data_IF_474905030857
#
_entry.id   IF_474905030857
#
_cell.length_a   1.000
_cell.length_b   1.000
_cell.length_c   1.000
_cell.angle_alpha   90.00
_cell.angle_beta   90.00
_cell.angle_gamma   90.00
#
_symmetry.space_group_name_H-M   'P 1'
#
loop_
_entity.id
_entity.type
_entity.pdbx_description
1 polymer ?
#
# COMPACT_ATOMS: atom_id res chain seq x y z
N UNK A 1 -4.97 -24.64 49.41
CA UNK A 1 -3.84 -24.46 49.02
C UNK A 1 -4.41 -24.50 47.62
N UNK A 2 -4.30 -23.40 46.77
CA UNK A 2 -5.14 -23.50 45.46
C UNK A 2 -4.36 -23.16 44.42
N UNK A 3 -4.29 -24.02 43.16
CA UNK A 3 -3.50 -24.36 42.02
C UNK A 3 -3.20 -23.42 41.29
N UNK A 4 -2.28 -22.82 41.30
CA UNK A 4 -1.49 -21.24 40.53
C UNK A 4 -0.80 -22.23 39.64
N UNK A 5 -1.29 -23.03 37.79
CA UNK A 5 -0.47 -23.32 37.38
C UNK A 5 -1.34 -22.84 35.71
N UNK A 6 -2.25 -21.96 35.58
CA UNK A 6 -3.12 -22.33 34.53
C UNK A 6 -2.93 -20.42 33.70
N UNK A 7 -2.41 -19.91 33.99
CA UNK A 7 -1.75 -18.37 33.49
C UNK A 7 -0.40 -18.72 32.31
N UNK A 8 -1.20 -19.84 31.63
CA UNK A 8 -0.40 -19.94 30.06
C UNK A 8 -0.46 -18.53 29.25
N UNK A 9 -0.07 -17.61 29.26
CA UNK A 9 0.00 -16.75 28.04
C UNK A 9 -0.73 -16.89 26.78
N UNK A 10 -1.71 -16.93 27.06
CA UNK A 10 -2.58 -16.52 25.47
C UNK A 10 -1.71 -14.85 25.25
N UNK A 11 -1.20 -15.32 23.68
CA UNK A 11 -0.62 -14.32 22.84
C UNK A 11 -2.09 -13.15 22.89
N UNK A 12 -2.92 -12.30 23.58
CA UNK A 12 -3.63 -11.66 23.10
C UNK A 12 -3.53 -11.25 21.70
N UNK A 13 -4.17 -11.87 21.09
CA UNK A 13 -4.31 -11.53 18.95
C UNK A 13 -5.05 -9.59 19.10
N UNK A 14 -4.66 -8.74 19.88
CA UNK A 14 -4.74 -7.37 19.63
C UNK A 14 -5.48 -7.52 18.21
N UNK A 15 -6.43 -7.17 18.16
CA UNK A 15 -6.94 -6.84 16.55
C UNK A 15 -5.57 -5.50 16.23
N UNK A 16 -5.54 -5.71 14.96
CA UNK A 16 -4.15 -4.74 14.90
C UNK A 16 -4.97 -3.99 13.94
N UNK A 17 -4.82 -2.28 13.81
CA UNK A 17 -5.49 -1.53 12.68
C UNK A 17 -5.32 -1.97 11.81
N UNK A 18 -6.62 -2.27 10.52
CA UNK A 18 -6.53 -2.06 9.65
C UNK A 18 -7.04 -0.82 9.07
N UNK A 19 -6.54 0.31 8.08
CA UNK A 19 -7.30 1.16 7.81
C UNK A 19 -7.25 1.34 5.85
N UNK A 20 -8.59 1.45 5.62
CA UNK A 20 -8.53 1.81 4.24
C UNK A 20 -8.97 3.01 3.78
N UNK A 21 -8.53 3.09 2.42
CA UNK A 21 -8.99 4.76 1.83
C UNK A 21 -9.42 4.40 0.40
N UNK A 22 -10.20 5.41 -0.21
CA UNK A 22 -11.03 5.47 -1.16
C UNK A 22 -10.92 7.21 -1.90
N UNK A 23 -10.45 7.59 -2.89
CA UNK A 23 -9.63 8.86 -3.40
C UNK A 23 -10.59 8.61 -4.77
N UNK A 24 -11.30 9.77 -5.13
CA UNK A 24 -11.45 10.07 -6.10
C UNK A 24 -10.88 11.32 -6.64
N UNK A 25 -10.31 11.00 -7.92
CA UNK A 25 -9.94 12.11 -9.05
C UNK A 25 -10.78 11.96 -10.29
N UNK A 26 -11.22 12.79 -11.01
CA UNK A 26 -11.93 13.20 -12.27
C UNK A 26 -11.80 11.41 -13.07
N UNK A 27 -10.82 11.28 -13.21
CA UNK A 27 -10.69 10.23 -14.14
C UNK A 27 -9.99 8.56 -13.87
N UNK A 28 -9.61 8.37 -12.44
CA UNK A 28 -9.36 7.20 -11.90
C UNK A 28 -9.91 7.18 -10.03
N UNK A 29 -10.29 6.04 -10.30
CA UNK A 29 -10.80 6.01 -8.17
C UNK A 29 -9.95 4.85 -8.04
N UNK A 30 -9.58 5.15 -6.34
CA UNK A 30 -8.59 4.68 -6.00
C UNK A 30 -9.10 3.77 -4.84
N UNK A 31 -8.92 3.11 -4.33
CA UNK A 31 -8.99 1.82 -3.23
C UNK A 31 -7.34 1.61 -2.68
N UNK A 32 -7.26 1.89 -1.41
CA UNK A 32 -6.35 1.86 -0.87
C UNK A 32 -6.38 0.61 0.31
N UNK A 33 -5.68 -0.10 0.94
CA UNK A 33 -5.62 -1.19 1.93
C UNK A 33 -4.30 -0.54 2.67
N UNK A 34 -4.17 -0.48 4.01
CA UNK A 34 -2.89 -0.62 4.93
C UNK A 34 -2.91 -1.27 5.93
N UNK A 35 -2.33 -2.43 6.52
CA UNK A 35 -1.78 -2.61 7.68
C UNK A 35 -0.62 -2.48 8.41
N UNK A 36 -1.04 -2.67 9.57
CA UNK A 36 0.24 -2.80 10.78
C UNK A 36 0.82 -3.50 11.00
N UNK A 37 1.99 -3.75 11.23
CA UNK A 37 2.09 -5.06 11.65
C UNK A 37 3.16 -4.97 13.17
N UNK A 38 2.67 -5.65 14.33
CA UNK A 38 3.44 -4.82 15.25
C UNK A 38 4.91 -5.18 15.63
N UNK A 39 5.55 -4.80 16.64
CA UNK A 39 7.06 -4.51 16.83
C UNK A 39 7.56 -5.65 15.74
N UNK A 40 8.35 -5.32 14.87
CA UNK A 40 9.35 -6.35 14.37
C UNK A 40 10.43 -6.17 15.49
N UNK A 41 10.42 -5.30 15.69
CA UNK A 41 11.78 -5.24 16.84
C UNK A 41 11.62 -3.60 17.74
N UNK A 42 11.29 -3.83 18.74
CA UNK A 42 11.31 -2.68 20.00
C UNK A 42 10.57 -2.12 19.41
N UNK A 43 10.79 -1.05 18.61
CA UNK A 43 9.82 0.17 18.26
C UNK A 43 9.78 0.19 17.36
N UNK A 44 10.44 -0.82 16.41
CA UNK A 44 10.04 -0.65 14.80
C UNK A 44 8.66 -1.49 14.26
N UNK A 45 8.06 -1.13 13.70
CA UNK A 45 6.61 -1.30 13.18
C UNK A 45 6.49 -1.67 11.90
N UNK A 46 6.09 -2.59 11.06
CA UNK A 46 6.20 -2.70 9.60
C UNK A 46 4.80 -2.64 9.24
N UNK A 47 4.63 -1.52 8.22
CA UNK A 47 3.32 -0.72 7.67
C UNK A 47 3.32 -1.14 6.12
N UNK A 48 2.74 -2.42 5.24
CA UNK A 48 2.01 -2.41 4.39
C UNK A 48 1.35 -1.80 3.58
N UNK A 49 1.09 -1.07 2.73
CA UNK A 49 -0.10 -0.81 1.77
C UNK A 49 0.08 -0.84 0.59
N UNK A 50 -1.14 -1.42 0.39
CA UNK A 50 -1.45 -1.58 -0.87
C UNK A 50 -2.69 -0.54 -1.77
N UNK A 51 -2.51 -0.32 -2.63
CA UNK A 51 -3.20 0.97 -3.44
C UNK A 51 -3.45 0.33 -5.23
N UNK A 52 -5.00 0.42 -5.32
CA UNK A 52 -5.57 0.20 -6.42
C UNK A 52 -6.16 1.16 -7.55
N UNK A 53 -5.83 1.47 -8.49
CA UNK A 53 -5.99 2.67 -9.23
C UNK A 53 -7.08 2.17 -10.54
N UNK A 54 -8.32 2.11 -10.55
CA UNK A 54 -9.15 2.17 -11.80
C UNK A 54 -9.30 3.65 -12.45
N UNK A 55 -9.51 3.79 -14.09
CA UNK A 55 -9.73 4.57 -14.47
C UNK A 55 -10.14 4.03 -15.86
N UNK A 56 -10.71 5.05 -17.03
CA UNK A 56 -11.41 4.80 -18.11
C UNK A 56 -9.90 3.87 -19.24
N UNK A 57 -9.05 4.56 -19.07
CA UNK A 57 -7.75 4.57 -19.93
C UNK A 57 -6.17 3.74 -19.33
N UNK A 58 -6.45 4.12 -17.94
CA UNK A 58 -5.45 3.73 -17.02
C UNK A 58 -5.54 2.57 -15.89
N UNK A 59 -4.89 2.02 -15.80
CA UNK A 59 -4.82 1.05 -14.33
C UNK A 59 -3.26 1.09 -13.62
N UNK A 60 -3.71 1.22 -12.24
CA UNK A 60 -2.66 1.40 -11.39
C UNK A 60 -2.69 0.83 -10.46
N UNK A 61 -1.61 0.34 -9.83
CA UNK A 61 -1.72 -0.59 -8.93
C UNK A 61 0.18 -0.29 -7.92
N UNK A 62 -0.18 0.23 -6.40
CA UNK A 62 0.75 0.33 -5.84
C UNK A 62 1.20 -0.41 -4.50
N UNK A 63 2.35 -0.51 -4.38
CA UNK A 63 2.83 -1.58 -3.55
C UNK A 63 3.66 -0.54 -2.25
N UNK A 64 3.39 -0.76 -1.31
CA UNK A 64 4.43 0.74 -0.31
C UNK A 64 4.95 -0.13 0.81
N UNK A 65 5.96 -0.34 1.45
CA UNK A 65 6.72 -1.09 2.12
C UNK A 65 7.42 -0.49 3.11
N UNK A 66 6.14 0.12 4.16
CA UNK A 66 6.89 0.91 5.24
C UNK A 66 7.64 0.28 6.48
N UNK A 67 8.57 0.94 7.02
CA UNK A 67 9.25 0.52 8.20
C UNK A 67 8.86 1.72 9.26
N UNK A 68 8.63 1.86 10.71
CA UNK A 68 7.94 2.80 11.36
C UNK A 68 8.91 2.67 12.73
N UNK A 69 9.97 3.39 12.65
CA UNK A 69 10.25 3.60 13.86
C UNK A 69 9.98 4.52 15.26
N UNK A 70 9.67 4.22 16.71
CA UNK A 70 8.56 5.49 17.32
C UNK A 70 9.79 5.84 18.58
N UNK A 71 10.07 6.84 18.48
CA UNK A 71 11.13 7.35 19.19
C UNK A 71 10.68 6.74 20.76
N UNK A 72 11.45 6.10 21.59
CA UNK A 72 11.39 6.05 22.98
C UNK A 72 11.42 6.90 24.43
N UNK A 73 11.97 7.83 24.05
CA UNK A 73 12.19 9.35 24.85
C UNK A 73 10.83 9.82 24.77
N UNK A 74 9.73 9.88 23.94
CA UNK A 74 8.22 10.68 23.80
C UNK A 74 6.95 9.84 23.56
N UNK A 75 7.74 8.20 23.25
CA UNK A 75 6.72 7.00 23.52
C UNK A 75 7.05 6.15 24.75
N UNK A 76 6.85 6.54 25.59
CA UNK A 76 6.95 5.93 27.22
C UNK A 76 5.47 5.19 27.18
N UNK A 77 6.10 3.65 26.51
CA UNK A 77 5.42 2.30 26.86
C UNK A 77 5.23 1.95 25.19
N UNK A 78 5.88 1.11 24.74
CA UNK A 78 5.08 0.03 23.85
C UNK A 78 4.83 0.57 22.99
N UNK A 79 5.10 1.22 21.70
CA UNK A 79 4.80 1.65 19.97
C UNK A 79 3.16 2.31 20.34
N UNK A 80 2.66 3.51 20.34
CA UNK A 80 1.94 4.27 20.29
C UNK A 80 0.39 3.89 20.35
N UNK A 81 0.23 3.02 21.41
CA UNK A 81 -0.75 2.76 21.86
C UNK A 81 -1.33 3.28 23.32
N UNK A 82 -0.78 4.20 23.50
CA UNK A 82 -1.69 4.99 23.84
C UNK A 82 -2.22 6.36 23.02
N UNK A 83 -3.61 6.19 23.73
CA UNK A 83 -4.21 7.45 22.84
C UNK A 83 -4.35 8.81 23.11
N UNK A 84 -4.04 9.05 24.71
CA UNK A 84 -3.64 10.01 25.31
C UNK A 84 -2.50 10.87 25.16
N UNK A 85 -1.35 10.38 24.52
CA UNK A 85 -0.18 10.97 24.31
C UNK A 85 0.19 11.30 23.05
N UNK A 86 1.01 12.33 22.29
CA UNK A 86 1.39 12.31 20.86
C UNK A 86 2.57 11.84 21.37
N UNK A 87 2.62 10.62 19.80
CA UNK A 87 4.09 9.79 19.69
C UNK A 87 4.78 10.43 18.46
N UNK A 88 5.63 10.33 18.53
CA UNK A 88 6.66 10.92 16.79
C UNK A 88 7.24 9.68 16.83
N UNK A 89 7.23 9.62 15.49
CA UNK A 89 7.33 8.56 14.70
C UNK A 89 8.18 8.78 13.49
N UNK A 90 9.11 7.80 12.95
CA UNK A 90 10.11 7.90 11.64
C UNK A 90 9.92 6.93 10.85
N UNK A 91 8.84 7.22 9.92
CA UNK A 91 8.99 5.95 8.94
C UNK A 91 9.63 6.15 7.80
N UNK A 92 9.61 5.47 6.50
CA UNK A 92 10.89 4.76 5.66
C UNK A 92 10.23 3.55 4.88
N UNK A 93 10.02 3.98 3.61
CA UNK A 93 10.88 2.55 2.89
C UNK A 93 10.40 2.24 1.17
N UNK A 94 11.03 1.13 0.55
CA UNK A 94 10.39 0.87 -0.56
C UNK A 94 9.27 1.04 -1.26
N UNK A 95 9.05 2.09 -2.25
CA UNK A 95 8.06 2.01 -3.16
C UNK A 95 7.61 1.40 -4.55
N UNK A 96 6.94 0.60 -4.78
CA UNK A 96 6.90 0.12 -6.29
C UNK A 96 5.45 0.51 -6.61
N UNK A 97 5.33 1.05 -7.44
CA UNK A 97 3.90 1.64 -8.64
C UNK A 97 4.15 0.96 -9.93
N UNK A 98 2.79 0.32 -10.33
CA UNK A 98 2.78 -0.21 -11.90
C UNK A 98 1.67 0.69 -12.43
N UNK A 99 1.97 1.22 -13.22
CA UNK A 99 0.93 1.98 -14.40
C UNK A 99 0.55 1.02 -15.60
N UNK A 100 -0.40 0.95 -16.09
CA UNK A 100 -0.80 0.16 -17.64
C UNK A 100 -1.67 1.00 -18.38
N UNK A 101 -1.31 2.01 -19.62
CA UNK A 101 -1.93 2.59 -20.27
C UNK A 101 -2.29 1.38 -21.40
N UNK A 102 -3.53 1.06 -21.78
CA UNK A 102 -3.22 0.77 -23.69
C UNK A 102 -4.17 2.38 -24.12
N UNK A 103 -3.17 2.45 -24.97
CA UNK A 103 -3.51 3.48 -26.02
C UNK A 103 -3.94 1.67 -27.12
N UNK A 104 -5.28 2.28 -27.34
CA UNK A 104 -5.29 1.29 -28.80
C UNK A 104 -4.72 2.06 -30.02
N UNK A 105 -3.30 1.38 -29.82
CA UNK A 105 -2.23 1.58 -31.36
C UNK A 105 -3.31 1.02 -32.75
N UNK A 106 -3.80 2.18 -33.23
CA UNK A 106 -4.76 2.37 -34.53
C UNK A 106 -3.60 1.75 -35.53
N UNK A 107 -3.69 0.68 -35.66
CA UNK A 107 -3.23 0.56 -37.36
C UNK A 107 -3.49 1.32 -38.52
N UNK A 108 -2.83 2.54 -38.68
CA UNK A 108 -2.90 3.04 -39.96
C UNK A 108 -2.81 2.28 -40.84
N UNK A 109 -2.97 1.94 -41.49
CA UNK A 109 -3.01 0.62 -42.64
C UNK A 109 -2.46 1.90 -43.70
N UNK A 110 -1.40 2.34 -44.04
CA UNK A 110 -1.19 3.15 -45.26
C UNK A 110 -1.48 2.32 -46.36
N UNK A 111 -2.37 2.37 -47.20
CA UNK A 111 -2.63 1.91 -48.32
C UNK A 111 -1.38 2.53 -48.97
N UNK A 112 -0.23 1.64 -49.41
CA UNK A 112 0.19 1.92 -50.54
C UNK A 112 -0.09 1.35 -51.71
N UNK A 113 -0.50 3.00 -52.03
CA UNK A 113 -1.39 2.97 -53.89
C UNK A 113 -0.47 2.02 -54.99
N UNK A 114 -0.88 0.78 -55.43
CA UNK A 114 -0.46 0.14 -56.29
C UNK A 114 0.23 0.85 -57.43
N UNK A 115 1.51 0.84 -57.90
CA UNK A 115 2.50 1.70 -59.05
C UNK A 115 0.79 1.29 -60.39
N UNK A 116 0.40 1.81 -60.64
CA UNK A 116 -0.42 1.58 -62.00
C UNK A 116 0.58 1.46 -63.13
N UNK A 117 0.66 -0.10 -63.82
CA UNK A 117 1.19 -0.49 -65.07
C UNK A 117 1.21 0.37 -66.40
N UNK A 118 2.16 1.52 -66.48
CA UNK A 118 2.21 1.74 -67.54
C UNK A 118 2.75 1.17 -68.74
N UNK A 119 1.81 0.86 -69.39
CA UNK A 119 2.48 0.00 -70.56
C UNK A 119 3.24 0.75 -71.56
N UNK A 120 3.96 0.61 -71.91
CA UNK A 120 4.86 1.15 -73.50
C UNK A 120 4.02 0.42 -74.45
#
# INVERSE_FOLDING_TARGET
>A
MRNRLLDQAVPSLQPRPKRGGVGLDPELLYIGAQAQLGPVFRNLWFRPNFEFGFGEVTKITALNLEAIYFLPFLARGTGATRPDVWSIYLGGGPAAQLSRRSFEEGDVDIDLLEPTEVRA
#
